data_IF_429370089594
#
_entry.id   IF_429370089594
#
_cell.length_a   1.000
_cell.length_b   1.000
_cell.length_c   1.000
_cell.angle_alpha   90.00
_cell.angle_beta   90.00
_cell.angle_gamma   90.00
#
_symmetry.space_group_name_H-M   'P 1'
#
loop_
_entity.id
_entity.type
_entity.pdbx_description
1 polymer ?
#
# COMPACT_ATOMS: atom_id res chain seq x y z
N UNK A 1 10.06 -9.16 -1.12
CA UNK A 1 10.05 -7.89 -0.21
C UNK A 1 9.96 -8.20 1.21
N UNK A 2 11.13 -7.66 2.27
CA UNK A 2 11.08 -7.82 3.38
C UNK A 2 10.73 -6.54 4.48
N UNK A 3 10.56 -6.96 5.89
CA UNK A 3 10.02 -5.35 6.37
C UNK A 3 10.95 -4.14 5.95
N UNK A 4 12.10 -4.17 6.30
CA UNK A 4 13.14 -3.25 5.92
C UNK A 4 13.08 -2.48 4.49
N UNK A 5 12.74 -3.46 3.75
CA UNK A 5 12.17 -3.14 2.50
C UNK A 5 10.95 -2.19 1.99
N UNK A 6 9.89 -2.49 2.59
CA UNK A 6 8.68 -2.23 2.74
C UNK A 6 8.57 -1.24 3.40
N UNK A 7 9.46 -0.91 4.79
CA UNK A 7 9.68 0.59 5.54
C UNK A 7 10.40 1.60 4.73
N UNK A 8 11.53 1.14 3.79
CA UNK A 8 11.86 2.13 3.02
C UNK A 8 11.10 2.48 1.73
N UNK A 9 10.66 1.67 1.23
CA UNK A 9 9.25 2.18 0.17
C UNK A 9 8.14 2.88 0.82
N UNK A 10 7.49 2.52 2.16
CA UNK A 10 6.95 3.11 2.51
C UNK A 10 7.94 4.97 3.18
N UNK A 11 8.75 4.79 3.15
CA UNK A 11 9.39 7.01 3.17
C UNK A 11 9.32 7.45 2.59
N UNK A 12 9.99 6.50 1.29
CA UNK A 12 9.74 7.41 -0.17
C UNK A 12 8.27 7.62 -0.28
N UNK A 13 7.62 6.81 -0.41
CA UNK A 13 6.51 7.14 -0.98
C UNK A 13 5.68 8.56 0.16
N UNK A 14 5.73 8.36 1.22
CA UNK A 14 5.88 9.68 2.31
C UNK A 14 5.77 10.53 1.88
N UNK A 15 7.40 10.81 1.22
CA UNK A 15 7.59 11.87 0.73
C UNK A 15 7.19 12.34 -0.62
N UNK A 16 6.62 11.67 -1.26
CA UNK A 16 5.84 12.16 -2.38
C UNK A 16 4.23 12.69 -2.12
N UNK A 17 3.92 12.44 -1.58
CA UNK A 17 2.76 12.69 -0.89
C UNK A 17 2.67 14.00 -0.02
N UNK A 18 1.14 15.07 -0.74
CA UNK A 18 1.69 15.98 0.38
C UNK A 18 1.40 16.37 1.77
N UNK A 19 0.42 15.54 2.30
CA UNK A 19 0.21 15.38 3.30
C UNK A 19 1.12 14.47 4.63
N UNK A 20 2.10 13.96 3.64
CA UNK A 20 2.89 12.66 4.35
C UNK A 20 2.33 11.52 4.85
N UNK A 21 0.96 11.17 4.56
CA UNK A 21 0.32 10.11 4.95
C UNK A 21 -0.42 9.20 3.90
N UNK A 22 0.47 7.87 4.21
CA UNK A 22 0.30 6.79 2.96
C UNK A 22 -0.76 5.94 3.36
N UNK A 23 -1.36 4.91 2.84
CA UNK A 23 -2.17 3.93 3.35
C UNK A 23 -1.65 2.18 2.08
N UNK A 24 -1.14 1.46 2.82
CA UNK A 24 -0.55 0.66 2.36
C UNK A 24 -1.46 -0.79 2.47
N UNK A 25 -2.02 -0.79 1.43
CA UNK A 25 -3.14 -2.16 1.08
C UNK A 25 -2.40 -2.84 0.45
N UNK A 26 -3.25 -4.21 0.16
CA UNK A 26 -2.57 -5.51 -0.48
C UNK A 26 -2.33 -6.10 0.87
N UNK A 27 -1.39 -7.87 -0.13
CA UNK A 27 -1.09 -8.87 1.07
C UNK A 27 -0.12 -8.34 1.47
N UNK A 28 1.09 -7.21 1.21
CA UNK A 28 2.27 -7.02 1.54
C UNK A 28 1.94 -5.45 3.24
N UNK A 29 0.28 -5.30 3.70
CA UNK A 29 0.22 -4.92 4.43
C UNK A 29 0.32 -5.49 6.12
N UNK A 30 0.48 -7.25 5.68
CA UNK A 30 0.59 -8.18 6.96
C UNK A 30 2.25 -7.91 7.67
N UNK A 31 3.01 -7.28 6.74
CA UNK A 31 4.35 -7.14 7.33
C UNK A 31 4.69 -6.06 7.87
N UNK A 32 3.97 -5.02 7.75
CA UNK A 32 3.64 -4.09 8.97
C UNK A 32 2.89 -4.10 10.10
N UNK A 33 2.10 -5.21 10.13
CA UNK A 33 1.08 -5.65 11.12
C UNK A 33 1.54 -6.69 12.17
N UNK A 34 1.98 -7.76 11.55
CA UNK A 34 2.50 -8.57 12.43
C UNK A 34 4.11 -8.51 12.49
N UNK A 35 4.87 -9.34 13.63
CA UNK A 35 5.93 -9.35 14.40
C UNK A 35 6.81 -9.94 13.35
N UNK A 36 7.75 -10.39 13.46
CA UNK A 36 8.58 -10.87 12.19
C UNK A 36 8.47 -12.38 12.54
N UNK A 37 8.44 -12.53 13.89
CA UNK A 37 8.70 -13.76 13.67
C UNK A 37 7.49 -14.90 13.76
N UNK A 38 6.63 -14.22 13.03
CA UNK A 38 5.08 -14.70 12.57
C UNK A 38 4.58 -14.36 11.30
N UNK A 39 5.62 -14.07 10.56
CA UNK A 39 5.50 -13.70 9.23
C UNK A 39 5.66 -14.98 7.93
N UNK A 40 4.16 -15.52 7.62
CA UNK A 40 4.49 -16.66 6.37
C UNK A 40 5.63 -16.08 5.52
N UNK A 41 6.37 -16.98 5.36
CA UNK A 41 7.23 -16.92 4.18
C UNK A 41 6.10 -16.77 2.51
N UNK A 42 5.26 -16.66 2.42
CA UNK A 42 4.48 -16.41 1.24
C UNK A 42 4.25 -14.75 1.03
N UNK A 43 4.35 -14.15 2.57
CA UNK A 43 4.29 -12.83 2.48
C UNK A 43 5.40 -11.75 1.87
N UNK A 44 6.70 -12.58 1.85
CA UNK A 44 8.02 -12.05 1.37
C UNK A 44 8.37 -12.46 0.07
N UNK A 45 7.26 -12.94 -0.81
CA UNK A 45 7.61 -13.61 -1.68
C UNK A 45 7.48 -12.34 -3.16
N UNK A 46 6.29 -11.17 -3.17
CA UNK A 46 6.09 -10.08 -3.70
C UNK A 46 7.09 -9.44 -3.77
N UNK A 47 7.46 -8.32 -4.85
CA UNK A 47 8.39 -7.79 -4.63
C UNK A 47 7.52 -5.96 -5.17
N UNK A 48 6.45 -6.12 -4.98
CA UNK A 48 5.48 -5.33 -4.82
C UNK A 48 4.91 -4.72 -3.71
N UNK A 49 4.20 -3.73 -3.43
CA UNK A 49 3.46 -3.23 -2.15
C UNK A 49 2.51 -2.39 -3.17
N UNK A 50 1.30 -2.70 -2.84
CA UNK A 50 0.54 -1.53 -3.28
C UNK A 50 0.06 -0.04 -2.16
N UNK A 51 0.20 0.81 -2.50
CA UNK A 51 0.43 2.18 -1.63
C UNK A 51 -0.63 3.26 -2.63
N UNK A 52 -1.61 3.92 -1.53
CA UNK A 52 -2.63 4.69 -1.69
C UNK A 52 -2.51 5.91 -0.96
N UNK A 53 -2.70 6.84 -1.08
CA UNK A 53 -2.37 7.95 -0.36
C UNK A 53 -3.91 7.97 0.77
N UNK A 54 -4.32 8.41 1.87
CA UNK A 54 -5.41 8.17 2.93
C UNK A 54 -6.23 9.41 2.77
N UNK A 55 -6.88 8.95 1.77
CA UNK A 55 -8.40 9.89 1.73
C UNK A 55 -7.84 10.91 1.23
N UNK A 56 -9.00 11.48 -0.39
CA UNK A 56 -10.22 12.07 -0.86
C UNK A 56 -8.85 13.80 -0.38
N UNK A 57 -8.19 14.21 -0.63
CA UNK A 57 -8.09 15.58 -1.23
C UNK A 57 -8.46 15.44 -2.56
N UNK A 58 -9.96 15.85 -2.94
CA UNK A 58 -10.91 16.37 -3.49
C UNK A 58 -9.89 16.56 -4.58
N UNK A 59 -9.96 16.28 -5.88
CA UNK A 59 -8.85 16.32 -7.44
C UNK A 59 -7.14 16.52 -7.24
N UNK A 60 -7.19 15.41 -6.53
CA UNK A 60 -5.43 14.89 -6.67
C UNK A 60 -5.17 13.14 -6.33
N UNK A 61 -6.36 12.49 -6.01
CA UNK A 61 -5.67 11.00 -5.68
C UNK A 61 -5.28 10.14 -7.14
N UNK A 62 -5.60 10.91 -7.95
CA UNK A 62 -5.11 10.05 -9.96
C UNK A 62 -4.26 10.84 -9.75
N UNK A 63 -3.41 11.40 -9.75
CA UNK A 63 -2.39 11.93 -9.44
C UNK A 63 -1.16 11.63 -8.73
N UNK A 64 -1.59 11.43 -7.42
CA UNK A 64 -0.91 11.10 -6.46
C UNK A 64 -0.53 9.72 -6.54
N UNK A 65 -1.40 8.87 -6.79
CA UNK A 65 -0.98 7.28 -7.45
C UNK A 65 -0.19 7.08 -8.42
N UNK A 66 -0.58 8.11 -9.87
CA UNK A 66 0.48 8.60 -11.12
C UNK A 66 2.05 8.99 -10.38
N UNK A 67 1.83 9.51 -9.55
CA UNK A 67 3.18 10.44 -9.02
C UNK A 67 4.03 9.29 -8.07
N UNK A 68 3.63 8.11 -7.64
CA UNK A 68 4.20 6.94 -6.99
C UNK A 68 4.39 5.92 -8.17
N UNK A 69 4.39 5.99 -9.11
CA UNK A 69 4.12 5.12 -10.23
C UNK A 69 5.72 5.20 -10.76
N UNK A 70 5.46 6.72 -11.46
CA UNK A 70 6.19 7.32 -11.87
C UNK A 70 7.79 6.96 -11.29
N UNK A 71 7.95 6.86 -9.92
CA UNK A 71 8.88 7.30 -8.91
C UNK A 71 9.70 5.87 -8.46
N UNK A 72 8.47 5.60 -7.85
CA UNK A 72 8.42 4.28 -6.95
C UNK A 72 8.02 3.02 -7.75
N UNK A 73 7.57 3.11 -9.02
CA UNK A 73 6.24 2.16 -9.77
C UNK A 73 7.67 1.00 -10.47
N UNK A 74 7.09 -0.27 -11.22
CA UNK A 74 7.52 -0.95 -11.46
C UNK A 74 8.54 -0.36 -12.82
N UNK A 75 9.78 -0.86 -13.28
CA UNK A 75 11.07 -0.54 -13.86
C UNK A 75 11.25 1.03 -14.03
N UNK A 76 10.85 1.77 -12.69
CA UNK A 76 11.14 3.29 -12.06
C UNK A 76 12.66 3.30 -12.01
N UNK A 77 14.07 4.67 -11.33
CA UNK A 77 15.05 4.69 -11.10
C UNK A 77 14.98 3.64 -9.92
N UNK A 78 14.21 3.58 -9.00
CA UNK A 78 14.03 3.21 -7.40
C UNK A 78 13.82 1.91 -7.61
N UNK A 79 12.79 1.11 -9.14
CA UNK A 79 12.93 -0.30 -8.84
C UNK A 79 14.36 -0.99 -8.95
N UNK A 80 14.86 -0.15 -10.38
CA UNK A 80 15.97 -1.08 -10.66
C UNK A 80 16.92 -0.96 -9.43
N UNK A 81 17.48 0.04 -8.62
CA UNK A 81 18.47 0.05 -7.67
C UNK A 81 17.96 -0.98 -6.83
N UNK A 82 16.83 -0.86 -6.11
CA UNK A 82 16.41 -1.47 -4.96
C UNK A 82 15.87 -3.05 -5.15
N UNK A 83 15.20 -3.53 -6.38
CA UNK A 83 14.63 -4.24 -6.60
C UNK A 83 12.73 -4.88 -6.53
N UNK A 84 12.68 -3.68 -5.61
CA UNK A 84 11.33 -3.23 -5.30
C UNK A 84 10.68 -2.37 -5.46
N UNK A 85 8.93 -2.05 -5.74
CA UNK A 85 8.46 -1.15 -5.93
C UNK A 85 7.17 -0.84 -5.39
N UNK A 86 6.73 0.14 -5.68
CA UNK A 86 5.38 0.53 -5.03
C UNK A 86 4.51 0.06 -6.50
N UNK A 87 3.26 -0.08 -6.16
CA UNK A 87 2.22 -0.24 -7.47
C UNK A 87 0.99 1.42 -6.43
N UNK A 88 0.69 2.47 -7.50
CA UNK A 88 0.20 3.63 -6.96
C UNK A 88 -1.23 3.09 -6.90
N UNK A 89 -2.03 3.28 -6.15
CA UNK A 89 -3.68 2.86 -6.19
C UNK A 89 -4.73 3.61 -5.81
N UNK A 90 -5.47 4.26 -6.79
CA UNK A 90 -6.59 5.04 -6.23
C UNK A 90 -7.30 4.41 -4.83
N UNK A 91 -7.37 5.74 -3.97
CA UNK A 91 -8.18 5.35 -2.56
C UNK A 91 -9.24 4.63 -2.56
N UNK A 92 -9.84 4.56 -4.05
CA UNK A 92 -11.34 4.25 -4.45
C UNK A 92 -11.14 3.01 -4.81
N UNK A 93 -9.96 2.34 -4.78
CA UNK A 93 -9.88 0.68 -5.47
C UNK A 93 -9.60 -0.01 -4.27
N UNK A 94 -9.96 0.46 -3.17
CA UNK A 94 -9.70 -0.59 -1.80
C UNK A 94 -11.56 0.14 -1.15
N UNK A 95 -12.69 -0.91 -1.47
CA UNK A 95 -13.77 -0.55 -0.81
C UNK A 95 -13.29 -1.08 0.50
N UNK A 96 -12.66 0.10 1.08
CA UNK A 96 -12.80 0.00 2.68
C UNK A 96 -14.25 -0.58 3.82
N UNK A 97 -14.61 -1.11 4.76
CA UNK A 97 -15.76 -1.36 5.46
C UNK A 97 -15.26 0.07 6.08
N UNK A 98 -16.47 0.47 7.11
CA UNK A 98 -16.70 1.61 7.25
C UNK A 98 -15.69 0.71 9.08
N UNK A 99 -14.90 2.24 9.17
CA UNK A 99 -14.11 2.31 10.09
C UNK A 99 -13.26 1.61 10.25
N UNK A 100 -12.61 0.77 9.02
CA UNK A 100 -10.97 0.17 9.20
C UNK A 100 -10.30 0.98 9.77
N UNK A 101 -10.31 2.24 9.64
CA UNK A 101 -9.47 3.09 10.42
C UNK A 101 -8.97 2.85 12.03
N UNK A 102 -9.97 2.27 12.48
CA UNK A 102 -9.91 1.80 13.96
C UNK A 102 -9.35 0.82 14.44
N UNK A 103 -8.76 -0.11 12.96
CA UNK A 103 -8.36 -1.37 12.91
C UNK A 103 -7.13 -1.32 12.21
N UNK A 104 -6.68 -0.52 11.69
CA UNK A 104 -5.22 -0.24 11.15
C UNK A 104 -4.44 -0.03 12.10
N UNK A 105 -3.08 -0.78 11.61
CA UNK A 105 -1.90 -0.41 12.25
C UNK A 105 -1.17 0.76 12.11
N UNK A 106 -0.81 1.47 12.61
CA UNK A 106 0.02 2.69 12.07
C UNK A 106 1.13 2.86 12.95
N UNK A 107 2.13 3.21 11.82
CA UNK A 107 3.28 3.49 11.35
C UNK A 107 4.17 4.79 11.46
N UNK A 108 5.20 4.78 11.98
CA UNK A 108 5.72 6.79 12.06
C UNK A 108 7.29 6.45 11.61
N UNK A 109 7.75 5.49 10.36
CA UNK A 109 9.02 4.87 9.60
C UNK A 109 9.99 5.87 10.20
N UNK A 110 9.69 7.44 10.17
CA UNK A 110 10.79 8.41 10.39
C UNK A 110 10.86 9.17 12.18
N UNK A 111 9.65 8.41 12.81
CA UNK A 111 9.33 8.63 14.40
C UNK A 111 8.31 9.92 13.74
N UNK A 112 7.83 10.59 14.63
CA UNK A 112 6.40 11.32 15.20
C UNK A 112 6.67 12.77 14.28
N UNK A 113 5.98 13.21 13.31
CA UNK A 113 6.01 14.07 12.64
C UNK A 113 6.86 14.01 11.10
N UNK A 114 7.40 12.79 11.09
CA UNK A 114 8.03 12.30 9.90
C UNK A 114 7.34 11.92 8.54
N UNK A 115 5.84 11.17 8.76
CA UNK A 115 4.89 11.34 8.55
C UNK A 115 3.97 9.97 8.48
N UNK A 116 3.01 9.16 8.49
CA UNK A 116 2.03 8.10 8.82
C UNK A 116 1.90 7.25 7.86
N UNK A 117 1.93 6.11 8.07
CA UNK A 117 1.87 4.98 7.39
C UNK A 117 0.79 4.13 8.06
N UNK A 118 -0.27 4.32 6.85
CA UNK A 118 -1.93 2.89 7.73
C UNK A 118 -1.64 1.83 7.14
N UNK A 119 -1.44 1.00 8.28
CA UNK A 119 -1.03 -0.82 7.30
C UNK A 119 -2.78 -1.15 7.88
N UNK A 120 -3.37 -1.58 6.45
CA UNK A 120 -4.89 -1.94 6.41
C UNK A 120 -4.65 -3.37 6.96
N UNK A 121 -5.57 -3.67 7.99
CA UNK A 121 -5.74 -4.94 8.77
C UNK A 121 -5.90 -6.13 7.41
N UNK A 122 -5.19 -7.83 7.98
CA UNK A 122 -5.55 -8.38 6.84
C UNK A 122 -6.93 -8.73 6.92
N UNK A 123 -7.58 -8.74 7.78
CA UNK A 123 -9.11 -9.07 7.44
C UNK A 123 -9.49 -8.14 6.76
N UNK A 124 -9.60 -6.88 6.72
CA UNK A 124 -10.06 -5.82 6.08
C UNK A 124 -9.70 -6.33 4.16
N UNK A 125 -8.26 -6.91 3.84
CA UNK A 125 -8.17 -7.13 2.72
C UNK A 125 -8.72 -8.09 1.95
N UNK A 126 -9.50 -9.31 2.70
CA UNK A 126 -10.42 -10.26 1.88
C UNK A 126 -11.67 -9.70 1.55
N UNK A 127 -11.76 -8.62 2.03
CA UNK A 127 -13.34 -7.69 1.48
C UNK A 127 -12.88 -6.82 0.09
N UNK A 128 -12.05 -6.53 -0.27
CA UNK A 128 -11.20 -5.68 -1.17
C UNK A 128 -10.95 -6.47 -2.41
N UNK A 129 -10.36 -7.47 -2.14
CA UNK A 129 -10.34 -8.44 -3.26
C UNK A 129 -11.02 -8.84 -4.20
N UNK A 130 -12.32 -9.42 -3.28
CA UNK A 130 -13.39 -9.93 -4.26
C UNK A 130 -14.00 -8.97 -5.10
N UNK A 131 -14.18 -8.08 -5.28
CA UNK A 131 -14.92 -7.27 -6.64
C UNK A 131 -14.19 -7.05 -8.08
N UNK A 132 -12.65 -7.74 -8.51
CA UNK A 132 -12.74 -8.16 -9.63
C UNK A 132 -12.50 -9.07 -10.20
N UNK A 133 -13.15 -10.30 -9.83
CA UNK A 133 -13.35 -11.78 -10.35
C UNK A 133 -15.44 -11.92 -10.36
N UNK A 134 -16.05 -11.01 -10.86
CA UNK A 134 -17.44 -11.38 -10.74
C UNK A 134 -17.91 -10.43 -12.24
N UNK A 135 -16.94 -11.10 -13.59
CA UNK A 135 -17.16 -10.07 -15.09
C UNK A 135 -17.08 -11.33 -16.04
N UNK A 136 -16.98 -12.73 -15.70
CA UNK A 136 -16.57 -13.30 -16.32
C UNK A 136 -16.93 -14.80 -16.49
N UNK A 137 -18.87 -15.07 -16.85
CA UNK A 137 -19.64 -15.58 -16.67
C UNK A 137 -20.55 -15.08 -18.24
N UNK A 138 -20.33 -15.61 -18.96
CA UNK A 138 -20.87 -16.88 -20.30
C UNK A 138 -21.68 -15.20 -21.13
N UNK A 139 -21.39 -15.30 -22.77
CA UNK A 139 -22.04 -15.20 -23.39
C UNK A 139 -21.36 -16.21 -24.51
N UNK A 140 -22.49 -17.50 -24.80
CA UNK A 140 -22.62 -18.54 -25.60
C UNK A 140 -22.90 -17.90 -27.27
#
# INVERSE_FOLDING_TARGET
MNRDELMELTRQAIRLVPNREVLIVGSQSILGTVAEDRLPERATLSREADIAPTRDDDDDDGTIATRIDVHLGEMSDFDRVNGFYAQGVSSTTAVLPRGWERRATIVHPDGPGGGTAWFISPYDLCASSSSAESGRTSSS
#
